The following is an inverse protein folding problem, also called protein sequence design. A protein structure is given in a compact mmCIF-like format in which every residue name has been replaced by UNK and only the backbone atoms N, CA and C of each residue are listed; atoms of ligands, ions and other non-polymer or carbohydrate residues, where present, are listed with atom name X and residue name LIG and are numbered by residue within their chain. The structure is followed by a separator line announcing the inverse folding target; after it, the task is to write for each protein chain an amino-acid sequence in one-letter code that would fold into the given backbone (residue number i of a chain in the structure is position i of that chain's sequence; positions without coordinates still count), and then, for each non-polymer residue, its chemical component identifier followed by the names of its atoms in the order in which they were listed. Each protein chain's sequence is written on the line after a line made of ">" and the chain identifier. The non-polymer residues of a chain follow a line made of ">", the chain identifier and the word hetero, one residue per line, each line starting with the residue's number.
data_IF_698526751200
#
_entry.id   IF_698526751200
#
_cell.length_a   1.000
_cell.length_b   1.000
_cell.length_c   1.000
_cell.angle_alpha   90.00
_cell.angle_beta   90.00
_cell.angle_gamma   90.00
#
_symmetry.space_group_name_H-M   'P 1'
#
loop_
_entity.id
_entity.type
_entity.pdbx_description
1 polymer ?
#
# COMPACT_ATOMS: atom_id res chain seq x y z
N UNK A 1 -15.52 -9.14 -38.68
CA UNK A 1 -15.09 -10.06 -39.13
C UNK A 1 -13.38 -9.66 -39.83
N UNK A 2 -12.22 -9.64 -39.00
CA UNK A 2 -11.23 -8.95 -39.78
C UNK A 2 -10.32 -9.70 -38.32
N UNK A 3 -10.07 -10.75 -38.71
CA UNK A 3 -8.78 -11.19 -37.75
C UNK A 3 -7.25 -10.33 -38.34
N UNK A 4 -6.47 -9.74 -37.69
CA UNK A 4 -5.14 -9.50 -37.49
C UNK A 4 -4.03 -10.09 -37.05
N UNK A 5 -3.59 -11.14 -37.71
CA UNK A 5 -2.50 -12.46 -36.99
C UNK A 5 -1.14 -11.47 -36.48
N UNK A 6 -1.49 -12.42 -34.85
CA UNK A 6 -0.07 -12.29 -34.02
C UNK A 6 0.89 -13.41 -34.59
N UNK A 7 1.83 -12.61 -35.24
CA UNK A 7 2.91 -13.37 -35.70
C UNK A 7 4.13 -12.68 -35.11
N UNK A 8 4.67 -12.64 -34.31
CA UNK A 8 6.28 -12.18 -34.29
C UNK A 8 6.72 -12.75 -32.43
N UNK A 9 7.39 -13.88 -32.93
CA UNK A 9 8.97 -14.32 -32.08
C UNK A 9 9.23 -13.98 -30.72
N UNK A 10 9.25 -14.76 -30.16
CA UNK A 10 10.20 -15.25 -29.24
C UNK A 10 11.03 -14.40 -28.29
N UNK A 11 10.97 -12.78 -27.84
CA UNK A 11 11.92 -12.24 -27.68
C UNK A 11 12.22 -12.48 -25.71
N UNK A 12 12.92 -12.93 -24.99
CA UNK A 12 12.86 -12.68 -23.78
C UNK A 12 13.09 -11.51 -23.28
N UNK A 13 12.90 -10.94 -22.19
CA UNK A 13 12.25 -9.82 -21.44
C UNK A 13 14.17 -9.10 -21.55
N UNK A 14 14.55 -8.40 -22.36
CA UNK A 14 15.94 -7.90 -22.38
C UNK A 14 15.61 -6.71 -21.52
N UNK A 15 16.59 -6.58 -20.38
CA UNK A 15 16.55 -5.87 -19.42
C UNK A 15 16.35 -4.74 -20.29
N UNK A 16 15.82 -3.71 -20.10
CA UNK A 16 16.24 -2.33 -20.62
C UNK A 16 17.10 -1.80 -19.95
N UNK A 17 18.37 -1.13 -21.11
CA UNK A 17 19.27 -0.51 -20.45
C UNK A 17 19.76 0.54 -19.30
N UNK A 18 18.22 1.09 -19.26
CA UNK A 18 18.26 2.31 -18.55
C UNK A 18 17.46 2.03 -17.08
N UNK A 19 16.95 1.07 -17.08
CA UNK A 19 16.12 0.12 -15.58
C UNK A 19 14.66 0.23 -15.90
N UNK A 20 13.95 0.05 -14.95
CA UNK A 20 12.35 -0.54 -15.28
C UNK A 20 11.57 0.95 -14.48
N UNK A 21 10.45 1.20 -15.26
CA UNK A 21 9.86 2.53 -14.32
C UNK A 21 8.35 2.05 -14.04
N UNK A 22 7.91 2.32 -13.01
CA UNK A 22 6.58 1.92 -12.69
C UNK A 22 6.00 3.06 -12.34
N UNK A 23 5.23 4.11 -13.06
CA UNK A 23 4.47 5.55 -12.62
C UNK A 23 3.30 5.29 -12.76
N UNK A 24 2.71 4.65 -11.67
CA UNK A 24 1.28 4.68 -11.51
C UNK A 24 0.49 5.60 -11.98
N UNK A 25 0.48 7.29 -11.48
CA UNK A 25 -0.23 8.28 -11.24
C UNK A 25 -0.31 8.82 -12.78
N UNK A 26 0.87 8.49 -13.60
CA UNK A 26 1.42 9.14 -14.84
C UNK A 26 0.66 8.40 -16.37
N UNK A 27 0.28 7.34 -16.07
CA UNK A 27 -0.03 5.73 -16.72
C UNK A 27 0.93 5.16 -17.78
N UNK A 28 2.25 5.15 -16.77
CA UNK A 28 3.43 4.51 -17.57
C UNK A 28 3.31 3.62 -16.86
N UNK A 29 3.06 2.33 -17.52
CA UNK A 29 3.43 1.17 -17.16
C UNK A 29 4.26 0.05 -18.07
N UNK A 30 4.98 -0.66 -17.36
CA UNK A 30 6.06 -1.63 -18.24
C UNK A 30 6.66 -1.17 -19.35
N UNK A 31 7.88 -0.27 -19.33
CA UNK A 31 8.51 -0.27 -20.98
C UNK A 31 8.17 0.25 -21.46
N UNK A 32 7.25 1.25 -21.12
CA UNK A 32 5.41 1.82 -22.18
C UNK A 32 4.49 1.29 -22.48
N UNK A 33 3.95 0.20 -22.11
CA UNK A 33 3.00 -0.92 -22.33
C UNK A 33 2.15 -0.92 -21.35
N UNK A 34 0.58 -1.05 -21.91
CA UNK A 34 -0.52 -1.05 -20.46
C UNK A 34 -0.03 -2.75 -19.74
N UNK A 35 -1.04 -2.62 -18.62
CA UNK A 35 -0.66 -3.61 -17.49
C UNK A 35 -1.15 -4.95 -17.75
N UNK A 36 -2.17 -5.39 -19.08
CA UNK A 36 -2.54 -6.67 -19.84
C UNK A 36 -1.29 -6.77 -20.96
N UNK A 37 -0.25 -6.06 -20.45
CA UNK A 37 1.31 -6.47 -21.22
C UNK A 37 2.58 -6.84 -20.72
N UNK A 38 2.41 -6.24 -19.26
CA UNK A 38 3.68 -6.50 -18.48
C UNK A 38 4.06 -8.06 -17.92
N UNK A 39 4.74 -8.59 -19.12
CA UNK A 39 4.83 -9.70 -18.51
C UNK A 39 6.21 -9.53 -17.63
N UNK A 40 5.20 -10.14 -16.54
CA UNK A 40 6.71 -10.15 -15.04
C UNK A 40 5.71 -9.72 -13.78
N UNK A 41 4.78 -9.00 -13.84
CA UNK A 41 4.54 -8.16 -12.40
C UNK A 41 2.19 -8.69 -12.91
N UNK A 42 2.27 -8.93 -11.13
CA UNK A 42 1.14 -9.89 -11.01
C UNK A 42 0.47 -8.94 -9.48
N UNK A 43 -0.86 -9.07 -9.28
CA UNK A 43 -1.49 -8.42 -8.17
C UNK A 43 -2.39 -9.72 -8.20
N UNK A 44 -2.53 -10.25 -6.49
CA UNK A 44 -3.22 -11.19 -6.32
C UNK A 44 -4.22 -10.52 -5.13
N UNK A 45 -5.24 -10.21 -5.64
CA UNK A 45 -6.87 -10.08 -4.24
C UNK A 45 -7.55 -10.56 -4.14
N UNK A 46 -8.31 -11.72 -3.31
CA UNK A 46 -9.44 -12.30 -3.42
C UNK A 46 -10.67 -11.24 -3.11
N UNK A 47 -11.36 -11.07 -4.02
CA UNK A 47 -12.84 -10.13 -4.34
C UNK A 47 -12.26 -8.85 -4.79
N UNK A 48 -13.81 -8.09 -4.97
CA UNK A 48 -13.81 -6.83 -5.42
C UNK A 48 -12.98 -5.83 -4.58
N UNK A 49 -12.37 -4.52 -5.47
CA UNK A 49 -11.59 -3.83 -4.19
C UNK A 49 -11.93 -2.42 -5.04
N UNK A 50 -12.03 -1.42 -4.36
CA UNK A 50 -12.40 -0.13 -4.64
C UNK A 50 -11.43 1.03 -4.48
N UNK A 51 -11.03 2.15 -4.93
CA UNK A 51 -10.09 3.14 -4.55
C UNK A 51 -10.95 4.27 -5.06
N UNK A 52 -10.45 5.43 -4.60
CA UNK A 52 -11.01 7.07 -4.89
C UNK A 52 -10.06 7.48 -5.91
N UNK A 53 -10.63 8.04 -7.08
CA UNK A 53 -10.21 9.03 -8.03
C UNK A 53 -9.58 10.25 -7.10
N UNK A 54 -8.48 11.18 -7.95
CA UNK A 54 -8.62 12.43 -7.46
C UNK A 54 -9.79 13.05 -7.38
N UNK A 55 -10.78 13.15 -8.13
CA UNK A 55 -12.02 13.62 -8.26
C UNK A 55 -12.98 13.64 -6.65
N UNK A 56 -12.62 12.11 -6.28
CA UNK A 56 -13.29 11.71 -5.22
C UNK A 56 -14.61 11.25 -5.80
N UNK A 57 -14.63 10.65 -7.02
CA UNK A 57 -15.18 9.22 -7.35
C UNK A 57 -14.44 8.33 -7.05
N UNK A 58 -15.48 7.36 -7.21
CA UNK A 58 -14.93 5.96 -6.14
C UNK A 58 -15.42 4.94 -7.59
N UNK A 59 -14.06 4.24 -7.87
CA UNK A 59 -13.43 3.16 -8.63
C UNK A 59 -14.02 2.00 -7.93
N UNK A 60 -14.36 0.63 -9.30
CA UNK A 60 -14.37 -0.28 -8.37
C UNK A 60 -13.72 -1.89 -9.72
N UNK A 61 -12.84 -1.95 -8.79
CA UNK A 61 -11.77 -3.18 -9.64
C UNK A 61 -12.39 -4.92 -9.19
N UNK A 62 -11.75 -5.52 -10.08
CA UNK A 62 -12.39 -6.76 -10.08
C UNK A 62 -11.33 -7.28 -9.46
N UNK A 63 -11.67 -8.87 -8.45
CA UNK A 63 -10.76 -9.66 -8.00
C UNK A 63 -9.27 -9.41 -9.19
N UNK A 64 -7.84 -9.95 -8.20
CA UNK A 64 -6.96 -9.61 -9.08
C UNK A 64 -6.21 -8.90 -10.02
N UNK A 65 -7.61 -7.59 -10.17
CA UNK A 65 -6.92 -6.24 -10.69
C UNK A 65 -6.16 -5.58 -10.30
N UNK A 66 -5.28 -4.38 -10.22
CA UNK A 66 -4.49 -3.73 -9.79
C UNK A 66 -5.34 -2.72 -9.25
N UNK A 67 -5.70 -2.42 -8.19
CA UNK A 67 -5.96 -0.89 -8.15
C UNK A 67 -5.70 0.50 -8.11
N UNK A 68 -5.34 1.17 -9.36
CA UNK A 68 -4.79 1.65 -10.03
C UNK A 68 -5.76 3.04 -10.50
N UNK A 69 -5.29 4.51 -9.93
CA UNK A 69 -6.22 5.41 -9.85
C UNK A 69 -5.44 6.65 -10.26
N UNK A 70 -5.79 7.71 -10.64
CA UNK A 70 -5.07 9.28 -10.61
C UNK A 70 -4.39 9.80 -9.68
N UNK A 71 -4.18 8.35 -8.36
CA UNK A 71 -3.59 8.54 -7.56
C UNK A 71 -2.16 7.96 -7.19
N UNK A 72 -2.37 6.46 -8.11
CA UNK A 72 -1.52 5.85 -8.24
C UNK A 72 -1.98 4.06 -7.40
N UNK A 73 -1.01 3.17 -7.70
CA UNK A 73 -1.46 1.87 -7.32
C UNK A 73 -1.81 1.86 -5.21
N UNK A 74 -3.01 2.28 -5.21
CA UNK A 74 -3.86 1.48 -3.81
C UNK A 74 -2.97 0.17 -3.46
N UNK A 75 -2.50 0.14 -1.79
CA UNK A 75 -2.31 -0.71 -1.95
C UNK A 75 -2.66 -1.52 -0.06
N UNK A 76 -3.54 -2.51 0.35
CA UNK A 76 -4.15 -2.23 1.46
C UNK A 76 -4.36 -4.02 1.64
N UNK A 77 -4.17 -4.40 3.66
CA UNK A 77 -4.34 -5.27 3.99
C UNK A 77 -5.90 -6.24 3.92
N UNK A 78 -6.18 -6.98 4.39
CA UNK A 78 -7.60 -7.54 4.43
C UNK A 78 -8.15 -7.14 5.60
N UNK A 79 -9.73 -6.42 5.56
CA UNK A 79 -10.42 -5.96 6.18
C UNK A 79 -11.84 -6.82 6.09
N UNK A 80 -12.91 -6.25 6.74
CA UNK A 80 -14.26 -6.85 6.88
C UNK A 80 -14.96 -5.90 7.26
N UNK A 81 -15.71 -5.45 6.08
CA UNK A 81 -16.51 -4.51 6.38
C UNK A 81 -17.89 -4.91 7.11
N UNK A 82 -18.16 -5.18 8.82
CA UNK A 82 -19.10 -5.64 9.24
C UNK A 82 -20.92 -5.27 9.19
N UNK A 83 -20.97 -4.07 8.52
CA UNK A 83 -22.14 -3.38 8.18
C UNK A 83 -23.16 -3.63 6.99
N UNK A 84 -24.14 -4.24 7.06
CA UNK A 84 -24.52 -4.12 5.81
C UNK A 84 -25.28 -3.14 5.35
N UNK A 85 -25.59 -3.26 4.20
CA UNK A 85 -26.12 -2.20 3.10
C UNK A 85 -25.00 -0.73 2.84
N UNK A 86 -23.66 -1.33 2.94
CA UNK A 86 -22.61 0.23 3.04
C UNK A 86 -22.78 0.79 2.20
N UNK A 87 -23.76 1.12 0.84
CA UNK A 87 -24.01 1.85 -0.08
C UNK A 87 -24.82 3.24 0.29
N UNK A 88 -25.62 1.93 1.10
CA UNK A 88 -27.19 3.27 1.52
C UNK A 88 -27.14 3.05 2.56
N UNK A 89 -26.23 3.42 3.82
CA UNK A 89 -26.19 3.21 4.86
C UNK A 89 -27.68 2.98 6.05
N UNK A 90 -27.84 1.84 6.74
CA UNK A 90 -29.11 2.24 7.45
C UNK A 90 -28.70 2.09 9.40
N UNK A 91 -29.56 2.63 10.22
CA UNK A 91 -29.42 2.11 11.77
C UNK A 91 -29.39 0.76 11.60
N UNK A 92 -28.46 -0.17 12.42
CA UNK A 92 -28.89 -1.66 12.99
C UNK A 92 -27.67 -1.63 13.99
N UNK A 93 -27.73 -2.98 14.32
CA UNK A 93 -27.20 -3.57 15.38
C UNK A 93 -26.51 -4.64 15.09
N UNK A 94 -25.09 -4.21 15.45
CA UNK A 94 -24.07 -5.80 15.12
C UNK A 94 -22.92 -6.11 16.23
N UNK A 95 -23.01 -7.49 16.73
CA UNK A 95 -22.50 -7.80 17.62
C UNK A 95 -20.59 -7.94 17.43
N UNK A 96 -19.61 -7.07 18.26
CA UNK A 96 -18.42 -7.12 18.40
C UNK A 96 -17.65 -7.89 19.47
N UNK A 97 -16.60 -8.36 18.81
CA UNK A 97 -15.48 -9.17 19.76
C UNK A 97 -14.69 -7.46 20.30
N UNK A 98 -13.87 -8.19 21.55
CA UNK A 98 -13.37 -7.51 22.13
C UNK A 98 -12.03 -6.80 20.96
N UNK A 99 -11.60 -5.54 21.47
CA UNK A 99 -10.91 -4.84 20.18
C UNK A 99 -11.52 -3.89 19.83
N UNK A 100 -10.24 -3.12 18.80
CA UNK A 100 -10.57 -1.66 18.17
C UNK A 100 -10.87 -1.52 16.95
N UNK A 101 -11.87 -1.05 16.53
CA UNK A 101 -12.56 -0.66 15.22
C UNK A 101 -12.67 0.50 15.10
N UNK A 102 -12.66 1.01 13.44
CA UNK A 102 -12.74 2.02 12.69
C UNK A 102 -14.17 1.94 12.50
N UNK A 103 -15.05 2.69 12.48
CA UNK A 103 -15.81 3.37 12.01
C UNK A 103 -16.28 4.32 11.42
N UNK A 104 -16.68 4.60 9.95
CA UNK A 104 -16.00 5.27 8.92
C UNK A 104 -17.51 5.66 8.30
N UNK A 105 -17.29 6.60 7.88
CA UNK A 105 -18.83 7.41 7.11
C UNK A 105 -17.78 8.49 5.83
N UNK A 106 -18.62 8.02 4.48
CA UNK A 106 -18.48 9.03 3.27
C UNK A 106 -19.18 9.90 3.08
N UNK A 107 -19.46 10.78 1.79
CA UNK A 107 -20.53 11.82 1.40
C UNK A 107 -20.04 12.99 2.14
N UNK A 108 -20.73 13.79 1.33
CA UNK A 108 -20.58 15.07 1.71
C UNK A 108 -21.38 16.09 2.45
N UNK A 109 -22.34 15.03 3.22
CA UNK A 109 -22.94 15.10 4.66
C UNK A 109 -23.67 13.61 5.14
N UNK A 110 -24.01 13.75 6.58
CA UNK A 110 -24.60 12.74 7.36
C UNK A 110 -23.50 12.16 8.28
N UNK A 111 -23.88 11.48 8.79
CA UNK A 111 -22.94 10.45 10.42
C UNK A 111 -23.60 9.78 10.33
N UNK A 112 -22.98 8.64 10.70
CA UNK A 112 -23.31 7.00 11.31
C UNK A 112 -22.68 7.59 12.92
N UNK A 113 -23.74 7.41 13.83
CA UNK A 113 -23.62 7.45 15.51
C UNK A 113 -23.08 5.39 16.07
N UNK A 114 -22.06 5.52 16.45
CA UNK A 114 -22.42 4.21 17.43
C UNK A 114 -23.25 4.42 19.08
N UNK A 115 -23.56 3.76 19.64
CA UNK A 115 -24.19 3.78 21.14
C UNK A 115 -23.63 2.40 21.48
N UNK A 116 -23.21 2.04 22.20
CA UNK A 116 -23.34 0.85 23.80
C UNK A 116 -24.41 0.68 23.52
N UNK A 117 -24.81 -1.08 22.85
CA UNK A 117 -26.02 -1.92 23.24
C UNK A 117 -25.38 -2.64 24.55
N UNK A 118 -25.45 -3.80 24.40
CA UNK A 118 -24.46 -4.80 25.47
C UNK A 118 -22.77 -5.01 25.16
N UNK A 119 -22.51 -4.16 24.93
CA UNK A 119 -20.93 -4.42 24.58
C UNK A 119 -20.42 -3.09 25.41
N UNK A 120 -19.24 -3.52 26.28
CA UNK A 120 -18.45 -2.17 26.66
C UNK A 120 -17.13 -2.04 26.27
N UNK A 121 -17.39 -0.53 26.83
CA UNK A 121 -16.26 -0.04 25.64
C UNK A 121 -16.12 1.72 25.86
N UNK A 122 -15.86 2.15 24.91
CA UNK A 122 -15.21 3.60 24.66
C UNK A 122 -14.99 4.07 22.96
N UNK A 123 -15.17 5.54 23.39
CA UNK A 123 -15.02 5.58 21.42
C UNK A 123 -16.47 6.28 20.70
N UNK A 124 -17.34 5.88 21.42
CA UNK A 124 -19.05 6.41 21.47
C UNK A 124 -19.25 7.39 20.66
N UNK A 125 -20.26 7.41 19.64
CA UNK A 125 -20.73 8.78 19.00
C UNK A 125 -20.85 8.94 17.46
N UNK A 126 -20.52 9.83 17.10
CA UNK A 126 -20.46 10.30 15.75
C UNK A 126 -19.28 10.14 14.65
N UNK A 127 -19.00 8.80 13.69
CA UNK A 127 -18.46 9.23 12.52
C UNK A 127 -19.27 10.34 11.41
N UNK A 128 -18.74 11.23 11.49
CA UNK A 128 -19.21 12.51 10.54
C UNK A 128 -18.77 12.04 8.91
N UNK A 129 -19.85 12.06 7.88
CA UNK A 129 -19.36 12.18 6.58
C UNK A 129 -18.33 13.11 5.83
N UNK A 130 -17.10 12.63 5.33
CA UNK A 130 -16.68 13.97 4.67
C UNK A 130 -16.26 12.64 3.14
N UNK A 131 -15.70 13.18 2.34
CA UNK A 131 -15.38 12.75 1.04
C UNK A 131 -14.11 11.96 1.30
N UNK A 132 -13.47 11.85 2.37
CA UNK A 132 -11.96 11.27 2.04
C UNK A 132 -12.43 10.01 3.12
N UNK A 133 -13.76 9.57 4.13
CA UNK A 133 -14.04 9.52 4.84
C UNK A 133 -13.52 9.46 6.43
N UNK A 134 -14.54 10.07 7.05
CA UNK A 134 -14.70 10.38 8.65
C UNK A 134 -14.77 9.49 9.39
N UNK A 135 -14.09 9.37 10.24
CA UNK A 135 -13.62 7.96 11.32
C UNK A 135 -13.81 8.21 12.53
N UNK A 136 -14.66 7.81 13.44
CA UNK A 136 -14.26 7.41 15.03
C UNK A 136 -13.58 5.76 14.80
N UNK A 137 -13.10 6.09 16.54
CA UNK A 137 -12.51 4.91 16.37
C UNK A 137 -12.96 4.19 18.13
N UNK A 138 -13.85 3.25 18.17
CA UNK A 138 -13.90 2.41 18.62
C UNK A 138 -13.34 1.54 19.89
N UNK A 139 -13.49 1.34 20.86
CA UNK A 139 -12.73 0.44 21.53
C UNK A 139 -13.57 -0.66 22.44
N UNK A 140 -13.67 -1.50 22.30
CA UNK A 140 -14.66 -2.78 22.81
C UNK A 140 -13.39 -3.52 23.60
N UNK A 141 -13.92 -3.39 24.96
CA UNK A 141 -13.04 -4.62 26.16
C UNK A 141 -14.04 -5.17 26.30
N UNK A 142 -15.53 -5.44 26.60
CA UNK A 142 -16.14 -6.73 26.39
C UNK A 142 -17.00 -6.57 25.30
N UNK A 143 -17.22 -7.92 24.63
CA UNK A 143 -17.78 -8.21 23.53
C UNK A 143 -19.57 -7.69 23.67
N UNK A 144 -20.25 -7.54 22.63
CA UNK A 144 -21.52 -7.28 22.95
C UNK A 144 -21.70 -6.25 21.89
N UNK A 145 -23.14 -6.20 21.82
CA UNK A 145 -24.00 -5.20 20.69
C UNK A 145 -23.59 -3.66 20.80
N UNK A 146 -23.48 -3.43 19.36
CA UNK A 146 -23.33 -1.76 19.17
C UNK A 146 -24.34 -1.47 18.59
N UNK A 147 -25.00 -0.52 18.93
CA UNK A 147 -26.74 0.19 18.13
C UNK A 147 -26.08 1.45 16.92
N UNK A 148 -25.85 1.10 15.89
CA UNK A 148 -25.22 2.32 14.63
C UNK A 148 -26.98 2.97 14.09
N UNK A 149 -26.76 4.47 14.63
CA UNK A 149 -27.47 5.27 14.06
C UNK A 149 -27.11 5.96 12.89
N UNK A 150 -28.18 5.75 11.80
CA UNK A 150 -27.67 7.04 10.59
C UNK A 150 -28.49 7.75 10.66
N UNK A 151 -28.33 9.37 10.23
CA UNK A 151 -28.37 10.96 10.28
C UNK A 151 -27.80 11.45 9.09
N UNK A 152 -28.76 12.51 8.65
CA UNK A 152 -28.26 12.93 7.26
C UNK A 152 -27.83 12.25 6.15
N UNK A 153 -27.78 11.02 5.66
CA UNK A 153 -28.14 10.39 4.66
C UNK A 153 -26.44 10.49 3.98
N UNK A 154 -25.33 9.55 4.92
CA UNK A 154 -23.97 9.53 4.35
C UNK A 154 -24.20 8.51 2.84
N UNK A 155 -23.41 8.90 2.07
CA UNK A 155 -23.28 7.98 0.58
C UNK A 155 -22.48 6.59 1.07
N UNK A 156 -22.13 6.40 1.96
CA UNK A 156 -21.19 4.43 2.34
C UNK A 156 -20.79 4.83 4.35
N UNK A 157 -20.62 4.02 4.41
CA UNK A 157 -20.45 3.66 6.14
C UNK A 157 -19.65 1.98 5.71
N UNK A 158 -18.86 1.98 6.99
CA UNK A 158 -18.18 1.19 7.28
C UNK A 158 -17.66 0.90 8.70
N UNK A 159 -17.56 -0.43 9.29
CA UNK A 159 -17.05 -1.03 10.29
C UNK A 159 -15.65 -1.90 10.61
N UNK A 160 -14.88 -1.60 10.57
CA UNK A 160 -13.99 -2.59 10.51
C UNK A 160 -13.17 -2.86 12.00
N UNK A 161 -12.58 -3.88 11.67
CA UNK A 161 -11.69 -3.80 12.89
C UNK A 161 -10.21 -2.96 12.59
N UNK A 162 -9.58 -2.76 13.36
CA UNK A 162 -8.54 -1.58 13.12
C UNK A 162 -8.75 -0.43 13.96
N UNK A 163 -7.46 0.30 13.74
CA UNK A 163 -7.83 2.05 14.18
C UNK A 163 -7.63 2.87 13.04
N UNK A 164 -7.58 2.31 12.05
CA UNK A 164 -8.02 3.06 10.54
C UNK A 164 -9.04 2.56 9.66
N UNK A 165 -9.51 3.53 8.80
CA UNK A 165 -10.32 2.76 7.96
C UNK A 165 -10.08 1.96 6.37
N UNK A 166 -10.09 1.18 5.93
CA UNK A 166 -9.55 1.18 4.45
C UNK A 166 -10.59 1.78 3.18
N UNK A 167 -10.58 1.57 2.39
CA UNK A 167 -11.40 1.96 1.26
C UNK A 167 -12.96 1.30 1.20
N UNK A 168 -13.74 1.74 0.91
CA UNK A 168 -15.12 1.40 0.94
C UNK A 168 -14.77 -0.17 0.46
N UNK A 169 -15.31 -1.13 1.14
CA UNK A 169 -15.65 -2.55 0.87
C UNK A 169 -17.24 -2.48 0.72
N UNK A 170 -17.77 -2.40 -0.06
CA UNK A 170 -19.41 -2.39 -0.33
C UNK A 170 -19.59 -3.55 -0.26
N UNK A 171 -21.01 -3.77 0.96
CA UNK A 171 -21.76 -4.83 1.34
C UNK A 171 -22.98 -4.94 0.77
N UNK A 172 -23.99 -6.09 0.86
CA UNK A 172 -25.68 -6.18 0.55
C UNK A 172 -25.84 -6.80 1.91
N UNK A 173 -26.49 -7.17 1.74
CA UNK A 173 -27.44 -8.07 3.20
C UNK A 173 -26.55 -9.14 4.05
N UNK A 174 -25.24 -9.01 3.62
CA UNK A 174 -23.87 -9.38 4.76
C UNK A 174 -22.61 -8.76 4.78
N UNK A 175 -22.31 -8.78 5.77
CA UNK A 175 -20.62 -8.75 5.54
C UNK A 175 -19.67 -8.98 4.61
N UNK A 176 -19.18 -8.21 4.05
CA UNK A 176 -18.44 -9.17 3.07
C UNK A 176 -16.66 -8.18 3.31
N UNK A 177 -15.77 -9.21 2.90
CA UNK A 177 -14.28 -9.47 2.85
C UNK A 177 -13.33 -8.59 1.40
N UNK A 178 -12.81 -8.01 2.00
CA UNK A 178 -11.76 -7.67 0.73
C UNK A 178 -10.22 -8.64 1.33
N UNK A 179 -9.61 -9.18 0.07
CA UNK A 179 -8.42 -9.78 0.37
C UNK A 179 -7.21 -8.62 0.58
N UNK A 180 -6.40 -9.03 1.21
CA UNK A 180 -5.36 -8.14 0.92
C UNK A 180 -4.70 -7.89 -0.43
N UNK A 181 -3.84 -6.79 -1.14
CA UNK A 181 -3.47 -6.85 -2.08
C UNK A 181 -2.04 -7.12 -1.91
N UNK A 182 -1.68 -8.08 -2.91
CA UNK A 182 -0.44 -8.13 -3.15
C UNK A 182 -0.15 -8.33 -4.71
N UNK A 183 0.71 -7.10 -4.55
CA UNK A 183 1.50 -6.55 -6.05
C UNK A 183 2.94 -7.25 -6.02
N UNK A 184 3.33 -7.85 -6.89
CA UNK A 184 4.52 -8.41 -7.11
C UNK A 184 5.26 -8.33 -8.53
N UNK A 185 6.72 -8.42 -9.07
CA UNK A 185 6.94 -8.19 -9.92
C UNK A 185 8.50 -9.07 -10.18
N UNK A 186 8.38 -10.19 -11.12
CA UNK A 186 9.83 -10.70 -11.59
C UNK A 186 10.69 -9.93 -11.70
N UNK A 187 11.61 -9.58 -11.79
CA UNK A 187 13.13 -8.96 -11.34
C UNK A 187 14.50 -10.08 -11.06
N UNK A 188 15.53 -8.95 -11.73
CA UNK A 188 16.46 -9.88 -11.93
C UNK A 188 17.83 -8.90 -11.34
N UNK A 189 18.22 -9.26 -10.52
CA UNK A 189 19.74 -7.98 -9.96
C UNK A 189 20.30 -9.08 -9.71
N UNK A 190 21.41 -9.45 -10.87
CA UNK A 190 22.78 -10.57 -10.29
C UNK A 190 23.57 -9.77 -9.36
N UNK A 191 24.39 -10.97 -8.33
CA UNK A 191 24.67 -10.90 -7.64
C UNK A 191 25.75 -10.01 -7.32
N UNK A 192 26.02 -9.14 -6.50
CA UNK A 192 26.92 -7.55 -6.77
C UNK A 192 26.51 -6.77 -7.16
N UNK A 193 25.49 -6.74 -8.51
CA UNK A 193 25.42 -5.86 -9.28
C UNK A 193 24.73 -4.59 -8.42
N UNK A 194 25.30 -3.35 -8.86
CA UNK A 194 24.84 -1.95 -8.47
C UNK A 194 23.44 -1.60 -9.30
N UNK A 195 23.01 -0.86 -8.49
CA UNK A 195 21.58 -0.41 -8.82
C UNK A 195 21.02 0.32 -7.63
N UNK A 196 19.99 1.50 -7.91
CA UNK A 196 19.14 2.42 -7.09
C UNK A 196 17.76 1.85 -7.70
N UNK A 197 16.86 2.03 -6.17
CA UNK A 197 15.39 1.70 -6.14
C UNK A 197 14.88 2.98 -5.79
N UNK A 198 14.03 3.77 -6.37
CA UNK A 198 13.77 4.97 -6.03
C UNK A 198 12.09 4.94 -6.10
N UNK A 199 11.51 5.48 -4.84
CA UNK A 199 10.14 5.59 -5.05
C UNK A 199 9.27 7.05 -5.08
N UNK A 200 7.94 6.98 -4.58
CA UNK A 200 7.26 8.51 -4.28
C UNK A 200 5.76 7.50 -3.76
N UNK A 201 5.69 7.90 -2.25
CA UNK A 201 4.32 7.52 -1.64
C UNK A 201 3.65 8.18 -1.28
N UNK A 202 2.34 8.42 -1.53
CA UNK A 202 1.43 8.70 -0.63
C UNK A 202 1.05 8.66 0.16
N UNK A 203 1.23 9.19 1.47
CA UNK A 203 0.82 8.92 2.88
C UNK A 203 -0.23 9.82 3.06
N UNK A 204 -1.28 8.98 3.11
CA UNK A 204 -2.96 10.03 3.33
C UNK A 204 -3.49 9.55 5.29
N UNK A 205 -2.76 8.15 5.66
CA UNK A 205 -3.17 7.51 6.86
C UNK A 205 -1.89 7.24 7.99
N UNK A 206 -1.98 7.20 8.72
CA UNK A 206 -1.76 6.22 9.66
C UNK A 206 -2.27 4.91 10.09
N UNK A 207 -1.45 3.93 8.69
CA UNK A 207 -2.20 2.85 9.29
C UNK A 207 -1.40 1.92 9.70
N UNK A 208 -1.08 2.23 10.42
CA UNK A 208 -0.29 0.98 11.79
C UNK A 208 1.05 1.05 11.50
N UNK A 209 2.02 -0.18 12.24
CA UNK A 209 2.84 -0.32 12.04
C UNK A 209 3.31 -1.36 11.33
N UNK A 210 4.90 -1.41 10.90
CA UNK A 210 5.93 -2.11 9.57
C UNK A 210 5.17 -2.08 8.39
N UNK A 211 4.04 -1.39 7.73
CA UNK A 211 3.52 -0.64 6.61
C UNK A 211 5.13 -1.02 5.71
N UNK A 212 4.96 -2.11 4.61
CA UNK A 212 6.06 -1.96 3.86
C UNK A 212 5.57 -1.29 2.33
N UNK A 213 6.87 -0.24 1.74
CA UNK A 213 7.20 0.53 0.94
C UNK A 213 7.36 -0.50 -0.57
N UNK A 214 8.19 -1.38 -0.56
CA UNK A 214 8.61 -1.93 -1.31
C UNK A 214 9.17 -3.28 -0.63
N UNK A 215 9.79 -4.51 -1.09
CA UNK A 215 10.21 -5.64 -0.88
C UNK A 215 11.24 -6.48 -2.32
N UNK A 216 12.56 -5.76 -2.57
CA UNK A 216 13.41 -6.30 -3.28
C UNK A 216 14.06 -7.90 -2.78
N UNK A 217 13.75 -9.17 -3.03
CA UNK A 217 13.95 -10.00 -2.23
C UNK A 217 14.67 -11.28 -3.38
N UNK A 218 15.57 -12.43 -2.74
CA UNK A 218 15.27 -13.17 -3.44
C UNK A 218 14.11 -14.90 -3.44
N UNK A 219 13.34 -14.33 -2.56
CA UNK A 219 12.36 -15.28 -1.85
C UNK A 219 12.36 -15.45 -0.76
N UNK A 220 13.35 -14.96 -0.24
CA UNK A 220 13.55 -15.54 1.96
C UNK A 220 13.67 -14.11 2.61
N UNK A 221 13.43 -14.58 3.81
CA UNK A 221 13.44 -13.43 4.40
C UNK A 221 14.76 -12.84 4.42
N UNK A 222 16.03 -13.83 4.01
CA UNK A 222 17.27 -13.83 4.38
C UNK A 222 18.21 -12.76 3.72
N UNK A 223 17.29 -12.30 2.36
CA UNK A 223 18.25 -11.62 1.22
C UNK A 223 16.98 -10.63 1.01
N UNK A 224 17.40 -9.31 1.35
CA UNK A 224 16.26 -8.54 1.26
C UNK A 224 16.75 -6.81 0.98
N UNK A 225 16.61 -5.97 -0.01
CA UNK A 225 16.21 -4.39 0.34
C UNK A 225 14.77 -4.13 0.40
N UNK A 226 14.69 -3.51 1.54
CA UNK A 226 13.35 -2.60 1.93
C UNK A 226 12.88 -1.70 2.05
N UNK A 227 12.00 -1.13 1.70
CA UNK A 227 11.43 0.56 2.23
C UNK A 227 10.13 -0.09 3.43
N UNK A 228 10.65 0.63 4.77
CA UNK A 228 9.16 0.27 5.62
C UNK A 228 9.08 1.85 6.54
N UNK A 229 7.74 1.49 6.68
CA UNK A 229 7.40 2.52 7.44
C UNK A 229 7.03 1.39 9.19
N UNK A 230 7.96 2.21 10.41
CA UNK A 230 7.69 1.31 11.69
C UNK A 230 6.58 2.05 12.25
N UNK A 231 6.27 1.24 13.46
CA UNK A 231 5.08 1.61 14.94
C UNK A 231 5.77 2.90 15.28
N UNK A 232 6.70 3.67 15.11
CA UNK A 232 6.95 5.21 15.21
C UNK A 232 6.96 6.16 14.19
N UNK A 233 6.40 5.85 13.17
CA UNK A 233 6.05 6.40 11.81
C UNK A 233 7.86 6.89 11.43
N UNK A 234 8.71 6.02 11.64
CA UNK A 234 9.65 6.38 11.27
C UNK A 234 9.85 5.31 9.81
N UNK A 235 10.47 5.68 9.12
CA UNK A 235 10.67 5.81 7.49
C UNK A 235 11.95 5.25 7.69
N UNK A 236 12.22 3.91 7.15
CA UNK A 236 13.72 2.89 7.29
C UNK A 236 14.02 2.46 6.03
N UNK A 237 15.21 2.58 5.30
CA UNK A 237 15.91 1.31 4.21
C UNK A 237 16.41 0.43 5.04
N UNK A 238 16.13 -0.96 4.97
CA UNK A 238 16.72 -1.95 5.45
C UNK A 238 17.50 -2.91 4.03
N UNK A 239 18.84 -3.52 4.77
CA UNK A 239 19.12 -4.84 3.68
C UNK A 239 19.30 -5.60 4.27
N UNK A 240 18.86 -6.63 4.18
CA UNK A 240 19.49 -8.00 4.89
C UNK A 240 19.93 -8.86 4.08
N UNK A 241 21.04 -9.41 4.57
CA UNK A 241 21.96 -10.43 4.08
C UNK A 241 22.74 -11.27 5.19
N UNK A 242 22.11 -12.70 4.59
CA UNK A 242 22.30 -13.77 4.80
C UNK A 242 21.44 -13.58 6.89
N UNK A 243 20.71 -13.03 6.71
CA UNK A 243 19.99 -12.87 8.01
C UNK A 243 20.49 -11.79 8.62
N UNK A 244 21.53 -11.30 8.47
CA UNK A 244 21.63 -10.02 9.23
C UNK A 244 21.40 -8.76 8.67
N UNK A 245 20.46 -7.96 9.62
CA UNK A 245 20.04 -6.58 9.15
C UNK A 245 20.61 -5.41 9.17
N UNK A 246 20.91 -4.78 8.78
CA UNK A 246 21.44 -3.71 8.91
C UNK A 246 19.98 -2.71 8.37
N UNK A 247 19.83 -1.54 9.16
CA UNK A 247 18.60 -0.21 9.16
C UNK A 247 20.14 0.97 8.16
N UNK A 248 20.04 1.29 7.49
CA UNK A 248 20.33 2.26 6.38
C UNK A 248 20.16 3.74 7.20
N UNK A 249 18.88 4.19 7.65
CA UNK A 249 18.14 5.10 7.85
C UNK A 249 17.28 4.90 8.74
N UNK A 250 16.75 5.87 9.35
CA UNK A 250 15.60 6.36 10.28
C UNK A 250 15.24 7.51 10.38
N UNK A 251 13.85 7.98 9.70
CA UNK A 251 13.49 9.41 9.72
C UNK A 251 11.75 9.25 10.25
N UNK A 252 11.75 9.77 11.24
CA UNK A 252 10.58 10.20 11.99
C UNK A 252 9.62 10.72 11.10
N UNK A 253 8.34 10.48 10.93
CA UNK A 253 7.77 10.87 9.82
C UNK A 253 6.41 11.94 10.83
N UNK A 254 6.22 13.48 10.79
CA UNK A 254 5.67 14.29 11.44
C UNK A 254 3.78 14.57 11.16
N UNK A 255 3.63 14.13 9.71
CA UNK A 255 1.76 14.15 9.43
C UNK A 255 1.91 12.87 7.87
N UNK A 256 0.49 12.67 7.62
CA UNK A 256 0.39 12.91 6.11
C UNK A 256 0.98 13.46 5.48
N UNK A 257 1.74 13.38 4.30
CA UNK A 257 2.04 13.66 2.93
C UNK A 257 3.14 12.65 1.78
N UNK A 258 3.34 13.63 0.72
CA UNK A 258 3.93 12.65 0.05
C UNK A 258 5.62 12.66 0.39
N UNK A 259 5.89 11.50 0.48
CA UNK A 259 7.34 11.24 0.41
C UNK A 259 8.26 10.93 -0.49
N UNK A 260 9.04 10.99 -0.93
CA UNK A 260 10.08 10.62 -1.92
C UNK A 260 11.57 10.07 -1.40
N UNK A 261 11.61 8.74 -1.87
CA UNK A 261 12.99 7.98 -1.24
C UNK A 261 14.03 7.55 -2.54
N UNK A 262 14.95 6.98 -1.85
CA UNK A 262 15.86 6.08 -2.64
C UNK A 262 17.11 5.51 -1.78
N UNK A 263 16.95 4.27 -2.38
CA UNK A 263 18.31 3.71 -1.53
C UNK A 263 19.24 2.88 -2.57
N UNK A 264 20.38 3.03 -3.21
CA UNK A 264 21.30 2.46 -3.65
C UNK A 264 22.41 1.75 -3.23
N UNK A 265 22.82 1.00 -3.99
CA UNK A 265 24.39 0.27 -4.15
C UNK A 265 25.17 0.66 -5.49
N UNK A 266 26.86 0.52 -5.15
CA UNK A 266 28.16 0.79 -5.43
C UNK A 266 28.34 0.42 -4.64
N UNK A 267 28.96 -0.62 -5.19
CA UNK A 267 30.33 -1.71 -5.19
C UNK A 267 29.47 -2.21 -3.53
N UNK A 268 30.22 -2.32 -2.19
CA UNK A 268 29.84 -2.43 -1.34
C UNK A 268 29.52 -1.34 -0.34
N UNK A 269 29.33 0.04 -0.78
CA UNK A 269 28.80 0.97 -0.57
C UNK A 269 27.16 1.26 -0.60
N UNK A 270 26.58 1.64 0.58
CA UNK A 270 24.86 2.01 0.20
C UNK A 270 24.65 3.15 0.75
N UNK A 271 23.68 3.71 0.73
CA UNK A 271 23.03 5.19 0.69
C UNK A 271 21.78 4.84 0.62
N UNK A 272 21.29 5.91 1.18
CA UNK A 272 20.05 6.25 2.02
C UNK A 272 19.78 7.74 1.65
N UNK A 273 18.47 7.78 0.79
CA UNK A 273 18.12 9.46 0.60
C UNK A 273 16.71 9.35 0.79
N UNK A 274 16.34 10.55 1.72
CA UNK A 274 14.49 10.83 1.75
C UNK A 274 14.68 12.54 1.60
N UNK A 275 13.49 12.76 0.64
CA UNK A 275 13.07 13.99 0.42
C UNK A 275 14.38 15.11 0.16
N UNK A 276 15.20 14.34 -0.59
CA UNK A 276 16.58 15.16 -1.20
C UNK A 276 17.59 15.28 -0.52
N UNK A 277 17.46 14.51 0.69
CA UNK A 277 19.01 14.53 1.70
C UNK A 277 19.15 13.14 2.21
N UNK A 278 20.69 12.95 2.12
CA UNK A 278 21.46 11.75 2.36
C UNK A 278 20.71 11.45 4.10
N UNK A 279 20.06 10.29 4.04
CA UNK A 279 19.71 10.05 5.81
C UNK A 279 20.82 9.04 6.37
N UNK A 280 21.18 8.34 5.74
CA UNK A 280 22.11 7.45 5.73
C UNK A 280 23.14 6.73 4.94
N UNK A 281 24.28 5.69 5.55
CA UNK A 281 24.69 5.25 4.58
C UNK A 281 25.69 3.61 5.22
N UNK A 282 25.96 2.68 4.78
CA UNK A 282 26.58 1.86 5.08
C UNK A 282 28.15 0.84 4.12
N UNK A 283 28.66 0.12 4.74
CA UNK A 283 29.30 -1.00 4.06
C UNK A 283 28.92 -1.99 3.91
N UNK A 284 27.98 -2.81 3.30
CA UNK A 284 27.78 -4.13 3.26
C UNK A 284 28.07 -5.36 2.61
N UNK A 285 28.20 -6.59 2.62
CA UNK A 285 28.70 -7.97 1.43
C UNK A 285 28.43 -7.70 0.28
N UNK A 286 28.26 -8.72 -0.31
CA UNK A 286 27.66 -9.12 -1.70
C UNK A 286 26.14 -9.11 -1.19
N UNK A 287 25.34 -8.53 -2.21
CA UNK A 287 23.95 -9.33 -2.12
C UNK A 287 24.03 -10.44 -3.02
N UNK A 288 23.31 -11.64 -2.49
CA UNK A 288 22.98 -12.78 -3.55
C UNK A 288 21.94 -12.19 -4.72
N UNK A 289 21.40 -12.64 -5.61
CA UNK A 289 20.84 -12.78 -6.83
C UNK A 289 19.07 -12.31 -6.20
N UNK A 290 18.74 -11.46 -6.47
CA UNK A 290 17.37 -10.87 -5.64
C UNK A 290 16.33 -10.91 -7.69
N UNK A 291 15.27 -11.80 -6.99
CA UNK A 291 14.32 -12.06 -8.09
C UNK A 291 13.37 -11.19 -7.96
N UNK A 292 12.77 -11.56 -7.12
CA UNK A 292 11.33 -10.85 -6.46
C UNK A 292 11.10 -9.76 -6.17
N UNK A 293 10.11 -8.49 -6.62
CA UNK A 293 10.27 -7.52 -5.83
C UNK A 293 8.43 -7.17 -5.64
N UNK A 294 8.17 -7.08 -4.40
CA UNK A 294 6.46 -6.33 -3.80
C UNK A 294 6.67 -5.24 -3.94
N UNK A 295 5.17 -4.71 -4.53
CA UNK A 295 5.14 -3.34 -4.11
C UNK A 295 3.95 -2.84 -3.49
N UNK A 296 4.40 -2.27 -2.31
CA UNK A 296 3.39 -2.03 -1.57
C UNK A 296 2.84 -2.84 -0.27
N UNK A 297 3.83 -3.99 -0.30
CA UNK A 297 3.70 -5.17 0.57
C UNK A 297 5.26 -6.05 0.63
N UNK A 298 5.40 -7.06 1.40
CA UNK A 298 6.33 -7.87 1.55
C UNK A 298 5.48 -9.73 1.28
N UNK A 299 6.72 -10.31 0.26
CA UNK A 299 6.18 -11.54 -0.01
C UNK A 299 6.77 -12.22 1.27
N UNK A 300 7.64 -12.09 2.44
CA UNK A 300 8.01 -12.46 3.32
C UNK A 300 7.85 -11.95 4.71
N UNK A 301 6.79 -11.37 4.63
CA UNK A 301 6.00 -10.89 5.94
C UNK A 301 6.49 -9.18 6.27
N UNK A 302 5.26 -8.67 6.80
CA UNK A 302 5.27 -6.90 7.30
C UNK A 302 3.60 -6.59 6.93
N UNK A 303 3.33 -5.32 7.22
CA UNK A 303 2.16 -4.96 6.94
C UNK A 303 2.43 -4.27 5.73
N UNK A 304 0.70 -4.49 5.09
CA UNK A 304 0.38 -3.78 3.25
C UNK A 304 0.85 -2.58 3.96
N UNK A 305 1.03 -1.88 2.77
CA UNK A 305 1.49 -0.37 3.07
C UNK A 305 0.21 0.89 3.52
N UNK A 306 -1.15 0.44 3.18
CA UNK A 306 -1.99 0.94 3.42
C UNK A 306 -2.24 1.99 2.95
N UNK A 307 -1.47 2.16 1.58
CA UNK A 307 -2.03 3.91 1.47
C UNK A 307 -1.19 3.40 -0.71
N UNK A 308 -0.91 4.30 -0.98
CA UNK A 308 -0.82 4.80 -2.77
C UNK A 308 0.62 4.76 -3.22
N UNK A 309 1.19 3.91 -3.63
CA UNK A 309 3.01 4.38 -4.32
C UNK A 309 2.10 4.67 -5.62
N UNK A 310 2.74 6.03 -5.89
CA UNK A 310 2.52 6.87 -6.93
C UNK A 310 3.55 6.57 -7.59
N UNK A 311 5.25 6.10 -7.71
CA UNK A 311 5.92 5.72 -8.57
C UNK A 311 7.13 4.86 -7.40
N UNK A 312 7.53 3.81 -8.43
CA UNK A 312 9.15 2.81 -8.12
C UNK A 312 9.67 2.39 -9.41
N UNK A 313 10.88 3.12 -9.34
CA UNK A 313 11.92 3.17 -10.05
C UNK A 313 12.92 2.03 -9.83
N UNK A 314 13.62 1.03 -10.58
CA UNK A 314 14.90 0.54 -10.45
C UNK A 314 15.56 0.40 -11.44
N UNK A 315 16.56 1.16 -11.15
CA UNK A 315 17.64 1.36 -12.36
C UNK A 315 18.92 0.52 -11.82
N UNK A 316 19.36 0.09 -12.79
CA UNK A 316 20.82 -0.62 -12.54
C UNK A 316 22.34 0.10 -13.11
N UNK A 317 23.24 0.01 -12.56
CA UNK A 317 24.29 0.37 -12.32
C UNK A 317 24.13 1.12 -11.36
N UNK A 318 25.94 2.12 -10.96
CA UNK A 318 25.99 3.04 -9.80
C UNK A 318 25.31 4.39 -9.76
N UNK A 319 24.94 4.46 -8.89
CA UNK A 319 24.00 5.95 -8.54
C UNK A 319 25.31 6.89 -7.56
N UNK A 320 25.42 7.95 -8.13
CA UNK A 320 26.17 8.97 -7.34
C UNK A 320 24.70 9.46 -6.13
N UNK A 321 24.98 10.27 -5.33
CA UNK A 321 24.68 10.62 -4.23
C UNK A 321 23.57 11.80 -4.43
N UNK A 322 24.34 12.93 -5.67
CA UNK A 322 23.97 14.08 -5.82
C UNK A 322 22.47 14.08 -6.82
N UNK A 323 22.57 12.63 -7.69
CA UNK A 323 21.51 12.39 -8.22
C UNK A 323 20.63 11.94 -7.67
N UNK A 324 20.85 11.39 -6.99
CA UNK A 324 19.63 10.70 -5.45
C UNK A 324 19.15 11.71 -4.76
N UNK A 325 19.61 12.37 -4.25
CA UNK A 325 18.97 13.69 -4.06
C UNK A 325 18.27 14.60 -4.73
N UNK A 326 18.43 15.67 -5.97
CA UNK A 326 18.01 15.79 -6.92
C UNK A 326 16.96 14.90 -7.02
N UNK A 327 16.43 13.54 -7.31
CA UNK A 327 15.57 12.92 -7.94
C UNK A 327 14.45 12.90 -6.99
N UNK A 328 14.85 12.97 -5.22
CA UNK A 328 14.07 12.54 -4.27
C UNK A 328 13.52 14.02 -3.86
N UNK A 329 14.12 15.26 -4.42
CA UNK A 329 13.48 17.07 -4.04
C UNK A 329 11.91 16.61 -4.78
#
# INVERSE_FOLDING_TARGET
>A
MLELGVGLAEAGLRAAPDGWVLGFERGRWFSGRKAGDARGASVSRAGAGTAFRADGTLAIFAADAARITDRGLLVEEARTNLLLNSAAPAGQTVTLAAGTYALSAWGAAGQVAAAAGTAVGSGWGAAAATPTGGVRTLTITTSGTVVLTVAGGPERAQLELGTFPSRPIVTGSAAATRGVDLATAAVSVPAGQDFAVLYEIALERDAGAGRVIFDLTDGTAANKVRAVIQSSGALQHVVSLANVTTTLSATTRTASRTVKGAVARTGTSWLSVLDGVSVGSAALGVLPVLTGLAIGASVTGGAPLNDTVRQLIMRPGAADGAWLEAWTR
#
